data_IF_989906200401
#
_entry.id   IF_989906200401
#
_cell.length_a   1.000
_cell.length_b   1.000
_cell.length_c   1.000
_cell.angle_alpha   90.00
_cell.angle_beta   90.00
_cell.angle_gamma   90.00
#
_symmetry.space_group_name_H-M   'P 1'
#
loop_
_entity.id
_entity.type
_entity.pdbx_description
1 polymer ?
#
# COMPACT_ATOMS: atom_id res chain seq x y z
N UNK A 1 -42.82 9.51 8.71
CA UNK A 1 -43.27 10.50 9.74
C UNK A 1 -42.08 11.47 10.84
N UNK A 2 -42.02 12.63 10.25
CA UNK A 2 -41.25 13.78 10.30
C UNK A 2 -42.22 14.08 11.80
N UNK A 3 -42.43 14.30 12.86
CA UNK A 3 -42.97 15.25 13.63
C UNK A 3 -42.06 16.60 14.05
N UNK A 4 -42.74 17.29 13.05
CA UNK A 4 -42.29 18.92 13.28
C UNK A 4 -42.97 19.49 14.56
N UNK A 5 -42.41 19.68 15.80
CA UNK A 5 -42.94 20.44 16.81
C UNK A 5 -43.40 21.67 16.62
N UNK A 6 -44.48 22.20 16.59
CA UNK A 6 -45.23 23.20 16.36
C UNK A 6 -44.76 24.09 17.40
N UNK A 7 -44.06 25.56 17.95
CA UNK A 7 -44.23 25.66 19.43
C UNK A 7 -45.12 26.95 18.97
N UNK A 8 -46.57 26.98 20.01
CA UNK A 8 -47.32 27.26 20.60
C UNK A 8 -47.43 28.90 19.87
N UNK A 9 -47.95 29.43 19.27
CA UNK A 9 -48.09 31.44 19.41
C UNK A 9 -48.75 31.44 20.95
N UNK A 10 -47.72 32.01 21.52
CA UNK A 10 -48.57 32.79 23.33
C UNK A 10 -49.82 33.45 22.08
N UNK A 11 -51.26 33.83 22.88
CA UNK A 11 -51.94 34.73 22.57
C UNK A 11 -51.48 36.28 23.25
N UNK A 12 -52.07 37.30 22.72
CA UNK A 12 -51.34 38.84 22.56
C UNK A 12 -51.90 39.02 24.48
N UNK A 13 -52.66 38.43 24.90
CA UNK A 13 -52.75 39.00 26.46
C UNK A 13 -51.99 38.42 27.16
N UNK A 14 -51.34 36.60 27.02
CA UNK A 14 -50.58 35.44 27.59
C UNK A 14 -49.10 36.05 27.69
N UNK A 15 -48.78 36.55 26.29
CA UNK A 15 -47.23 37.72 26.03
C UNK A 15 -47.52 38.66 26.75
N UNK A 16 -48.29 39.48 26.87
CA UNK A 16 -48.62 41.08 28.15
C UNK A 16 -48.40 40.38 29.46
N UNK A 17 -48.71 39.60 29.81
CA UNK A 17 -49.10 39.12 31.65
C UNK A 17 -47.43 38.27 31.92
N UNK A 18 -47.17 37.84 30.89
CA UNK A 18 -45.60 37.01 31.04
C UNK A 18 -44.59 38.04 30.92
N UNK A 19 -44.68 39.18 30.03
CA UNK A 19 -43.63 39.99 30.08
C UNK A 19 -43.56 41.21 31.18
N UNK A 20 -45.36 41.07 31.75
CA UNK A 20 -44.92 42.04 33.21
C UNK A 20 -44.22 41.10 34.23
N UNK A 21 -44.47 39.94 34.44
CA UNK A 21 -43.64 38.73 35.29
C UNK A 21 -42.56 38.89 35.20
N UNK A 22 -42.03 39.04 33.44
CA UNK A 22 -40.30 39.09 33.23
C UNK A 22 -39.57 40.56 34.09
N UNK A 23 -40.94 41.00 33.74
CA UNK A 23 -40.04 42.18 33.87
C UNK A 23 -40.21 42.62 35.40
N UNK A 24 -41.14 42.64 36.28
CA UNK A 24 -40.77 42.45 37.70
C UNK A 24 -39.92 41.53 38.25
N UNK A 25 -39.78 40.17 37.74
CA UNK A 25 -38.13 39.62 37.83
C UNK A 25 -36.73 40.55 37.58
N UNK A 26 -36.79 41.03 36.86
CA UNK A 26 -35.42 41.61 36.32
C UNK A 26 -35.54 42.84 37.26
N UNK A 27 -36.58 43.62 37.94
CA UNK A 27 -36.74 44.47 38.40
C UNK A 27 -35.83 44.16 40.23
N UNK A 28 -36.22 42.78 40.62
CA UNK A 28 -35.79 42.00 41.98
C UNK A 28 -34.36 41.36 41.12
N UNK A 29 -33.75 41.11 40.45
CA UNK A 29 -32.79 40.86 39.88
C UNK A 29 -31.37 41.70 39.70
N UNK A 30 -32.03 43.01 39.33
CA UNK A 30 -31.30 44.59 39.45
C UNK A 30 -30.80 44.75 41.27
N UNK A 31 -31.91 44.57 41.95
CA UNK A 31 -31.93 45.12 43.56
C UNK A 31 -30.83 44.08 44.24
N UNK A 32 -30.84 42.71 43.60
CA UNK A 32 -29.87 41.84 44.22
C UNK A 32 -28.31 41.80 43.54
N UNK A 33 -28.20 42.45 42.55
CA UNK A 33 -27.07 42.81 41.51
C UNK A 33 -26.35 41.96 41.06
N UNK A 34 -28.01 40.92 40.52
CA UNK A 34 -27.97 40.10 39.25
C UNK A 34 -28.16 40.18 38.02
N UNK A 35 -26.67 41.29 37.43
CA UNK A 35 -26.93 42.15 36.57
C UNK A 35 -27.10 41.22 34.98
N UNK A 36 -26.56 40.10 34.67
CA UNK A 36 -26.68 39.19 34.03
C UNK A 36 -28.21 38.78 33.46
N UNK A 37 -28.66 37.81 34.93
CA UNK A 37 -30.24 37.81 35.27
C UNK A 37 -30.78 38.29 34.96
N UNK A 38 -30.67 40.14 35.44
CA UNK A 38 -31.79 41.02 34.90
C UNK A 38 -32.10 41.36 33.56
N UNK A 39 -30.82 41.45 32.83
CA UNK A 39 -30.48 41.41 31.41
C UNK A 39 -31.01 40.53 30.94
N UNK A 40 -31.45 38.99 31.21
CA UNK A 40 -31.38 38.25 30.42
C UNK A 40 -33.39 38.55 30.85
N UNK A 41 -33.55 38.77 31.71
CA UNK A 41 -35.37 38.81 32.05
C UNK A 41 -35.86 39.99 31.11
N UNK A 42 -34.81 41.48 31.34
CA UNK A 42 -35.72 42.94 30.32
C UNK A 42 -35.62 42.38 29.08
N UNK A 43 -34.51 41.60 28.60
CA UNK A 43 -34.60 41.78 27.12
C UNK A 43 -35.70 40.41 26.76
N UNK A 44 -35.94 39.66 27.54
CA UNK A 44 -37.12 38.78 27.48
C UNK A 44 -38.00 39.36 27.60
N UNK A 45 -38.84 40.36 28.39
CA UNK A 45 -39.77 41.19 28.36
C UNK A 45 -40.05 41.98 27.33
N UNK A 46 -38.98 42.65 26.85
CA UNK A 46 -38.85 43.77 25.93
C UNK A 46 -39.18 42.76 24.35
N UNK A 47 -38.61 41.79 24.18
CA UNK A 47 -39.19 40.94 22.93
C UNK A 47 -40.08 40.44 22.80
N UNK A 48 -40.87 40.30 24.20
CA UNK A 48 -42.94 39.87 24.29
C UNK A 48 -43.54 41.05 23.82
N UNK A 49 -43.04 42.34 24.45
CA UNK A 49 -43.97 44.01 24.31
C UNK A 49 -42.54 44.63 24.57
N UNK A 50 -42.27 44.74 23.26
CA UNK A 50 -41.71 46.30 23.06
C UNK A 50 -42.34 47.43 23.86
N UNK A 51 -41.46 48.21 24.92
CA UNK A 51 -41.86 49.05 25.79
C UNK A 51 -40.59 50.02 26.12
N UNK A 52 -40.73 51.13 25.89
CA UNK A 52 -39.28 52.43 26.54
C UNK A 52 -39.12 51.86 27.67
N UNK A 53 -40.16 51.78 28.31
CA UNK A 53 -39.90 51.69 30.41
C UNK A 53 -39.04 50.57 30.59
N UNK A 54 -39.17 49.28 29.52
CA UNK A 54 -38.44 48.25 30.03
C UNK A 54 -37.21 48.46 29.26
N UNK A 55 -36.80 49.24 27.85
CA UNK A 55 -35.65 49.67 27.50
C UNK A 55 -34.72 50.11 28.40
N UNK A 56 -35.36 51.53 28.72
CA UNK A 56 -34.76 52.18 30.27
C UNK A 56 -34.21 51.88 30.92
N UNK A 57 -34.47 50.83 31.47
CA UNK A 57 -33.94 49.71 32.84
C UNK A 57 -32.54 48.41 31.87
N UNK A 58 -33.02 47.97 30.77
CA UNK A 58 -32.17 47.45 30.04
C UNK A 58 -30.79 48.61 30.30
N UNK A 59 -31.16 49.50 29.48
CA UNK A 59 -30.13 50.36 29.70
C UNK A 59 -29.55 50.97 30.67
N UNK A 60 -30.17 51.32 31.88
CA UNK A 60 -28.87 51.16 33.18
C UNK A 60 -28.59 49.58 33.37
N UNK A 61 -28.88 48.81 33.48
CA UNK A 61 -28.31 47.51 33.96
C UNK A 61 -27.08 46.94 32.77
N UNK A 62 -27.35 47.53 31.76
CA UNK A 62 -25.73 47.26 30.53
C UNK A 62 -25.03 48.85 30.88
N UNK A 63 -25.61 49.85 31.42
CA UNK A 63 -24.24 50.80 32.18
C UNK A 63 -23.68 50.22 33.67
N UNK A 64 -24.49 49.43 33.93
CA UNK A 64 -23.83 48.87 35.33
C UNK A 64 -22.33 48.20 35.43
N UNK A 65 -23.06 46.87 34.27
CA UNK A 65 -22.55 45.69 33.60
C UNK A 65 -21.07 46.22 32.92
N UNK A 66 -20.94 47.57 32.58
CA UNK A 66 -19.52 47.93 31.76
C UNK A 66 -19.84 48.16 30.53
N UNK A 67 -21.11 47.73 29.48
CA UNK A 67 -21.75 47.61 28.52
C UNK A 67 -22.23 48.43 27.62
N UNK A 68 -21.10 49.84 27.92
CA UNK A 68 -20.99 51.35 27.37
C UNK A 68 -21.98 51.63 26.10
N UNK A 69 -21.51 50.89 24.75
CA UNK A 69 -21.97 51.05 24.02
C UNK A 69 -23.42 50.44 23.89
N UNK A 70 -24.18 49.58 24.07
CA UNK A 70 -25.08 48.44 24.30
C UNK A 70 -25.98 49.94 24.97
N UNK A 71 -25.75 49.98 26.03
CA UNK A 71 -26.09 50.99 27.27
C UNK A 71 -26.19 52.38 26.27
N UNK A 72 -25.67 53.04 25.80
CA UNK A 72 -26.07 54.01 24.96
C UNK A 72 -27.11 54.49 24.02
N UNK A 73 -26.75 52.79 23.27
CA UNK A 73 -27.77 52.79 21.95
C UNK A 73 -29.34 52.98 22.79
N UNK A 74 -29.64 51.94 23.89
CA UNK A 74 -30.53 51.68 24.39
C UNK A 74 -31.30 53.26 25.07
N UNK A 75 -30.39 54.01 25.54
CA UNK A 75 -30.89 55.12 25.98
C UNK A 75 -31.32 56.21 25.11
N UNK A 76 -30.27 56.14 24.11
CA UNK A 76 -30.67 57.04 23.12
C UNK A 76 -32.02 56.71 22.04
N UNK A 77 -32.64 55.14 22.35
CA UNK A 77 -33.40 54.90 21.70
C UNK A 77 -34.65 55.16 22.40
N UNK A 78 -34.43 55.28 23.80
CA UNK A 78 -35.72 55.53 24.76
C UNK A 78 -35.85 57.08 24.75
N UNK A 79 -34.72 57.95 24.28
CA UNK A 79 -34.63 59.10 24.46
C UNK A 79 -35.60 59.70 22.90
N UNK A 80 -35.59 59.19 21.83
CA UNK A 80 -36.10 59.39 21.28
C UNK A 80 -37.68 59.05 20.84
N UNK A 81 -38.02 58.18 21.57
CA UNK A 81 -39.25 57.92 22.13
C UNK A 81 -39.58 57.43 23.49
N UNK A 82 -40.09 58.43 24.25
CA UNK A 82 -40.12 58.42 25.49
C UNK A 82 -41.54 57.68 25.99
N UNK A 83 -42.52 57.02 25.24
CA UNK A 83 -43.54 57.17 25.48
C UNK A 83 -43.55 56.24 27.05
N UNK A 84 -44.58 56.44 27.83
CA UNK A 84 -44.69 56.14 29.55
C UNK A 84 -43.43 55.75 30.26
N UNK A 85 -42.78 57.22 30.36
CA UNK A 85 -41.45 57.27 31.22
C UNK A 85 -41.74 59.27 31.78
N UNK A 86 -41.76 59.00 32.96
CA UNK A 86 -41.75 60.50 33.41
C UNK A 86 -40.95 61.60 33.35
N UNK A 87 -40.83 62.48 33.83
CA UNK A 87 -39.73 63.48 33.73
C UNK A 87 -38.45 63.14 34.43
N UNK A 88 -38.66 63.12 35.71
CA UNK A 88 -37.08 62.49 36.27
C UNK A 88 -36.50 61.26 35.88
N UNK A 89 -37.26 60.61 35.18
CA UNK A 89 -36.73 59.02 34.64
C UNK A 89 -35.91 59.78 32.79
N UNK A 90 -36.72 60.32 31.99
CA UNK A 90 -36.15 61.43 31.07
C UNK A 90 -34.85 62.09 31.82
N UNK A 91 -34.81 62.82 32.82
CA UNK A 91 -33.37 63.59 32.82
C UNK A 91 -32.34 62.57 33.52
N UNK A 92 -32.63 61.87 33.96
CA UNK A 92 -32.13 60.35 34.75
C UNK A 92 -31.01 59.49 33.43
N UNK A 93 -32.34 59.21 32.18
CA UNK A 93 -31.78 58.94 31.04
C UNK A 93 -30.90 59.61 30.09
N UNK A 94 -30.46 61.30 30.06
CA UNK A 94 -29.97 61.85 29.29
C UNK A 94 -28.63 61.99 30.42
N UNK A 95 -28.67 62.17 31.62
CA UNK A 95 -27.73 62.35 32.10
C UNK A 95 -26.59 61.00 32.19
N UNK A 96 -27.40 59.55 32.16
CA UNK A 96 -27.02 57.96 32.22
C UNK A 96 -26.23 58.43 30.52
N UNK A 97 -27.44 58.55 29.79
CA UNK A 97 -26.66 58.93 28.83
C UNK A 97 -25.29 59.21 27.89
N UNK A 98 -25.23 60.69 28.77
CA UNK A 98 -24.04 61.34 28.55
C UNK A 98 -22.81 60.60 29.56
N UNK A 99 -22.57 59.79 30.23
CA UNK A 99 -21.80 59.27 31.35
C UNK A 99 -21.19 58.41 30.50
N UNK A 100 -22.19 57.17 29.83
CA UNK A 100 -21.93 55.68 28.95
C UNK A 100 -21.37 56.83 27.79
N UNK A 101 -21.47 57.94 27.15
CA UNK A 101 -20.78 58.55 26.06
C UNK A 101 -19.15 58.91 26.39
N UNK A 102 -19.32 59.43 27.80
CA UNK A 102 -18.09 59.76 27.95
C UNK A 102 -17.04 58.62 27.92
N UNK A 103 -17.38 57.03 28.51
CA UNK A 103 -16.60 55.87 28.36
C UNK A 103 -16.46 55.03 26.81
N UNK A 104 -17.17 55.45 25.99
CA UNK A 104 -17.34 54.73 24.26
C UNK A 104 -16.19 55.41 23.87
N UNK A 105 -15.40 54.69 23.07
CA UNK A 105 -14.48 55.29 22.29
C UNK A 105 -14.25 54.60 21.04
N UNK A 106 -13.97 55.68 19.74
CA UNK A 106 -14.13 54.47 18.69
C UNK A 106 -12.84 53.88 17.54
N UNK A 107 -12.57 52.83 17.44
CA UNK A 107 -11.42 52.77 16.66
C UNK A 107 -11.44 52.19 15.01
N UNK A 108 -10.93 53.27 14.74
CA UNK A 108 -10.44 52.99 13.09
C UNK A 108 -9.80 52.04 12.59
N UNK A 109 -9.91 50.91 11.59
CA UNK A 109 -8.76 50.07 11.61
C UNK A 109 -8.65 50.46 9.95
N UNK A 110 -7.05 50.82 9.46
CA UNK A 110 -6.77 50.72 8.34
C UNK A 110 -6.22 49.54 7.55
N UNK A 111 -6.60 48.64 6.83
CA UNK A 111 -5.79 47.57 6.51
C UNK A 111 -5.94 47.42 4.85
N UNK A 112 -4.49 46.92 4.63
CA UNK A 112 -4.46 47.01 3.05
C UNK A 112 -5.15 45.81 2.48
N UNK A 113 -6.55 45.27 2.80
CA UNK A 113 -7.06 44.47 1.58
C UNK A 113 -8.81 44.98 1.98
N UNK A 114 -9.12 45.31 1.08
CA UNK A 114 -10.93 45.61 0.87
C UNK A 114 -11.95 44.73 2.18
N UNK A 115 -11.42 43.74 1.23
CA UNK A 115 -12.39 42.46 2.00
C UNK A 115 -11.99 41.85 3.66
N UNK A 116 -11.48 42.63 4.54
CA UNK A 116 -11.25 42.46 5.12
C UNK A 116 -12.56 42.04 6.14
N UNK A 117 -12.15 41.01 7.40
CA UNK A 117 -12.91 40.90 8.18
C UNK A 117 -12.20 41.55 9.81
N UNK A 118 -12.90 42.11 10.62
CA UNK A 118 -12.51 42.73 11.58
C UNK A 118 -12.93 41.91 13.24
N UNK A 119 -12.74 41.13 13.80
CA UNK A 119 -13.36 40.69 14.94
C UNK A 119 -13.10 41.49 15.78
N UNK A 120 -14.10 41.92 16.84
CA UNK A 120 -13.70 42.10 18.50
C UNK A 120 -14.58 41.65 18.96
N UNK A 121 -14.40 41.34 20.25
CA UNK A 121 -15.16 40.59 21.58
C UNK A 121 -15.97 39.28 20.91
N UNK A 122 -15.09 38.76 19.94
CA UNK A 122 -15.82 37.24 19.88
C UNK A 122 -16.61 37.69 18.41
N UNK A 123 -17.16 39.08 17.96
CA UNK A 123 -18.32 39.36 17.15
C UNK A 123 -17.45 39.85 16.01
N UNK A 124 -17.74 39.03 14.89
CA UNK A 124 -17.08 39.26 13.33
C UNK A 124 -17.73 40.52 12.64
N UNK A 125 -17.39 41.66 12.09
CA UNK A 125 -18.06 42.35 11.13
C UNK A 125 -17.06 42.89 10.26
N UNK A 126 -18.03 42.89 8.99
CA UNK A 126 -17.11 43.56 7.53
C UNK A 126 -16.42 44.54 8.17
N UNK A 127 -15.32 44.78 7.51
CA UNK A 127 -14.70 46.11 7.66
C UNK A 127 -15.65 47.22 7.13
N UNK A 128 -16.06 48.29 8.02
CA UNK A 128 -16.61 49.63 7.13
C UNK A 128 -15.73 50.56 7.42
N UNK A 129 -16.01 51.78 6.68
CA UNK A 129 -15.26 53.52 6.77
C UNK A 129 -15.57 53.63 8.32
N UNK A 130 -16.75 53.54 8.90
CA UNK A 130 -17.07 53.94 9.76
C UNK A 130 -16.24 53.42 11.28
N UNK A 131 -16.14 54.40 12.50
CA UNK A 131 -15.38 53.58 13.10
C UNK A 131 -16.08 52.33 14.25
N UNK A 132 -15.48 51.23 14.92
CA UNK A 132 -15.73 50.78 15.67
C UNK A 132 -16.27 51.08 17.26
N UNK A 133 -16.85 51.36 17.97
CA UNK A 133 -17.45 51.87 19.16
C UNK A 133 -17.19 50.82 19.97
N UNK A 134 -16.41 51.23 21.38
CA UNK A 134 -16.14 50.23 21.93
C UNK A 134 -15.79 50.56 23.39
N UNK A 135 -16.25 50.49 24.47
CA UNK A 135 -15.74 50.65 25.97
C UNK A 135 -14.36 50.99 25.98
N UNK A 136 -14.06 51.93 26.72
CA UNK A 136 -13.08 52.20 27.45
C UNK A 136 -12.60 51.60 27.99
N UNK A 137 -11.04 50.84 27.36
CA UNK A 137 -10.14 50.24 28.62
C UNK A 137 -9.30 48.95 27.29
N UNK A 138 -8.80 48.42 27.43
CA UNK A 138 -8.16 47.33 27.01
C UNK A 138 -8.73 46.47 25.90
N UNK A 139 -8.53 46.38 24.40
CA UNK A 139 -9.23 45.68 23.85
C UNK A 139 -8.48 44.63 22.67
N UNK A 140 -8.44 43.21 22.10
CA UNK A 140 -7.96 42.54 21.51
C UNK A 140 -8.76 42.80 20.09
N UNK A 141 -8.11 42.89 18.90
CA UNK A 141 -8.79 43.21 17.63
C UNK A 141 -8.09 41.66 16.45
N UNK A 142 -8.84 41.21 15.98
CA UNK A 142 -8.76 40.32 15.13
C UNK A 142 -8.71 40.59 13.61
N UNK A 143 -8.08 40.80 12.95
CA UNK A 143 -7.68 41.56 11.48
C UNK A 143 -7.75 40.28 10.54
N UNK A 144 -8.45 39.88 9.62
CA UNK A 144 -8.47 38.72 8.77
C UNK A 144 -8.98 39.29 7.65
N UNK A 145 -8.30 38.42 6.16
CA UNK A 145 -8.74 38.65 4.67
C UNK A 145 -8.32 37.23 4.41
N UNK A 146 -9.26 36.68 3.36
CA UNK A 146 -9.22 35.69 2.53
C UNK A 146 -7.69 35.44 1.55
N UNK A 147 -7.05 34.41 1.67
CA UNK A 147 -5.94 34.26 1.38
C UNK A 147 -4.58 34.57 2.39
N UNK A 148 -4.87 35.91 3.28
CA UNK A 148 -3.84 36.25 4.25
C UNK A 148 -3.97 36.00 5.64
N UNK A 149 -2.90 36.08 6.62
CA UNK A 149 -3.07 35.64 7.71
C UNK A 149 -3.93 36.31 8.53
N UNK A 150 -4.20 35.90 9.72
CA UNK A 150 -5.00 36.45 10.52
C UNK A 150 -3.82 37.63 11.47
N UNK A 151 -4.11 38.29 11.83
CA UNK A 151 -3.20 39.20 12.93
C UNK A 151 -4.31 39.45 13.95
N UNK A 152 -3.76 39.79 14.62
CA UNK A 152 -4.62 39.63 16.46
C UNK A 152 -3.78 41.44 17.40
N UNK A 153 -4.51 42.22 17.19
CA UNK A 153 -4.02 43.36 17.97
C UNK A 153 -4.59 43.51 19.41
N UNK A 154 -3.44 43.88 20.62
CA UNK A 154 -4.13 44.74 21.41
C UNK A 154 -3.59 46.12 21.63
N UNK A 155 -4.69 46.84 21.92
CA UNK A 155 -5.09 48.02 22.02
C UNK A 155 -5.41 48.57 23.79
N UNK A 156 -5.26 50.02 23.92
CA UNK A 156 -5.89 50.83 25.09
C UNK A 156 -6.47 51.80 24.52
N UNK A 157 -7.99 52.72 24.76
CA UNK A 157 -8.55 53.35 24.44
C UNK A 157 -8.90 54.28 25.65
N UNK A 158 -8.89 55.33 25.45
CA UNK A 158 -9.62 56.23 26.63
C UNK A 158 -11.05 56.58 26.20
N UNK A 159 -11.93 56.84 26.88
CA UNK A 159 -13.06 57.26 26.45
C UNK A 159 -13.10 59.08 25.59
N UNK A 160 -13.76 58.44 24.79
CA UNK A 160 -13.74 59.92 23.73
C UNK A 160 -12.75 60.05 22.51
N UNK A 161 -12.03 58.98 22.88
CA UNK A 161 -10.64 58.61 21.88
C UNK A 161 -11.36 58.28 20.57
N UNK A 162 -10.82 58.68 19.49
CA UNK A 162 -10.60 57.87 18.22
C UNK A 162 -9.12 57.29 17.95
N UNK A 163 -9.24 55.88 17.70
CA UNK A 163 -7.87 55.20 17.72
C UNK A 163 -7.79 54.60 16.40
N UNK A 164 -6.36 55.21 15.52
CA UNK A 164 -6.53 54.12 14.33
C UNK A 164 -5.36 53.68 14.43
N UNK A 165 -5.92 52.23 14.08
CA UNK A 165 -4.93 50.98 14.14
C UNK A 165 -4.94 50.68 12.67
N UNK A 166 -3.38 50.92 11.99
CA UNK A 166 -2.59 50.61 11.06
C UNK A 166 -2.16 49.03 10.76
N UNK A 167 -2.98 48.13 10.06
CA UNK A 167 -2.84 46.75 9.69
C UNK A 167 -2.44 46.26 8.76
N UNK A 168 -1.46 45.36 9.04
CA UNK A 168 -0.58 44.87 7.61
C UNK A 168 -0.26 43.72 7.54
N UNK A 169 -1.92 43.00 6.57
CA UNK A 169 -1.95 41.12 6.44
C UNK A 169 -0.75 40.62 5.59
N UNK A 170 -0.31 40.28 5.87
CA UNK A 170 0.93 39.29 4.74
C UNK A 170 0.17 38.59 4.29
N UNK A 171 0.15 38.51 3.13
CA UNK A 171 -0.05 37.40 2.26
C UNK A 171 0.16 35.63 3.15
N UNK A 172 -0.38 35.05 3.43
CA UNK A 172 0.07 33.59 4.10
C UNK A 172 0.93 33.07 2.47
N UNK A 173 2.28 32.75 2.85
CA UNK A 173 2.54 31.89 2.08
C UNK A 173 1.92 30.55 2.10
N UNK A 174 1.59 30.62 0.61
CA UNK A 174 0.30 29.06 0.82
C UNK A 174 0.69 27.77 1.31
N UNK A 175 1.03 27.37 2.53
CA UNK A 175 1.18 26.22 3.05
C UNK A 175 0.39 25.39 2.23
N UNK A 176 1.72 25.29 1.10
CA UNK A 176 1.23 24.18 0.11
C UNK A 176 0.90 22.78 1.02
N UNK A 177 -0.43 22.38 0.23
CA UNK A 177 -0.94 20.55 0.49
C UNK A 177 0.16 19.59 -0.56
N UNK A 178 0.27 18.59 0.17
CA UNK A 178 1.24 17.35 -0.59
C UNK A 178 -0.22 16.55 -1.08
N UNK A 179 0.41 16.40 -2.82
CA UNK A 179 -0.80 15.03 -3.23
C UNK A 179 0.32 13.92 -3.04
N UNK A 180 -0.01 13.04 -2.56
CA UNK A 180 0.70 11.49 -2.78
C UNK A 180 0.04 10.79 -3.53
N UNK A 181 0.07 10.36 -4.90
CA UNK A 181 -0.66 9.53 -5.89
C UNK A 181 0.37 7.92 -6.02
N UNK A 182 -1.03 6.87 -5.22
CA UNK A 182 0.07 5.82 -5.23
C UNK A 182 -0.50 5.20 -6.33
N UNK A 183 0.11 5.33 -7.52
CA UNK A 183 0.26 4.50 -8.67
C UNK A 183 1.20 3.95 -9.22
N UNK A 184 1.40 2.45 -9.24
CA UNK A 184 2.53 1.65 -10.35
C UNK A 184 2.57 2.00 -11.52
N UNK A 185 1.64 1.81 -12.57
CA UNK A 185 1.53 1.88 -13.64
C UNK A 185 2.65 3.20 -14.05
N UNK A 186 3.44 3.13 -15.46
CA UNK A 186 4.39 3.94 -16.21
C UNK A 186 3.54 4.62 -16.49
N UNK A 187 4.12 6.30 -17.40
CA UNK A 187 4.10 6.99 -18.13
C UNK A 187 2.13 7.27 -18.11
N UNK A 188 2.26 7.66 -16.47
CA UNK A 188 0.36 8.25 -16.46
C UNK A 188 0.22 9.15 -16.13
N UNK A 189 -0.01 10.67 -16.90
CA UNK A 189 0.19 12.14 -16.98
C UNK A 189 -0.76 12.04 -15.77
N UNK A 190 -0.40 12.79 -14.39
CA UNK A 190 -0.73 13.38 -13.32
C UNK A 190 -1.44 14.80 -13.81
N UNK A 191 -2.66 15.33 -13.43
CA UNK A 191 -2.93 16.38 -13.78
C UNK A 191 -3.76 17.12 -12.64
N UNK A 192 -3.90 18.22 -11.87
CA UNK A 192 -4.35 18.88 -10.91
C UNK A 192 -5.26 20.11 -11.85
N UNK A 193 -6.67 20.48 -11.40
CA UNK A 193 -7.19 21.42 -12.13
C UNK A 193 -6.37 21.91 -14.09
N UNK A 194 -6.02 20.19 -14.84
CA UNK A 194 -6.04 20.25 -15.95
C UNK A 194 -5.03 20.94 -16.32
N UNK A 195 -3.53 21.38 -15.54
CA UNK A 195 -2.38 21.70 -15.00
C UNK A 195 -1.61 20.37 -14.94
N UNK A 196 -0.39 19.44 -15.99
CA UNK A 196 0.35 18.81 -15.66
C UNK A 196 1.57 18.98 -14.69
N UNK A 197 1.59 17.49 -13.60
CA UNK A 197 1.89 18.29 -12.42
C UNK A 197 3.46 16.94 -12.75
N UNK A 198 3.37 15.50 -13.32
CA UNK A 198 3.89 14.81 -13.48
C UNK A 198 3.83 13.57 -13.75
N UNK A 199 4.37 12.77 -14.10
CA UNK A 199 3.98 11.32 -14.37
C UNK A 199 4.29 10.02 -13.45
N UNK A 200 3.43 9.00 -13.68
CA UNK A 200 3.33 7.97 -12.29
C UNK A 200 4.59 6.98 -12.84
N UNK A 201 5.47 6.11 -12.20
CA UNK A 201 5.23 6.50 -10.81
C UNK A 201 6.03 7.50 -10.05
N UNK A 202 5.35 8.25 -9.14
CA UNK A 202 6.18 10.03 -8.97
C UNK A 202 6.79 9.41 -7.62
N UNK A 203 8.64 10.04 -8.17
CA UNK A 203 9.15 9.79 -6.72
C UNK A 203 9.14 10.65 -5.58
N UNK A 204 8.48 11.77 -5.36
CA UNK A 204 7.75 12.23 -4.51
C UNK A 204 6.37 12.89 -4.60
N UNK A 205 5.87 13.59 -2.74
CA UNK A 205 4.60 13.80 -3.57
C UNK A 205 4.63 14.94 -3.93
N UNK A 206 3.23 15.73 -4.83
CA UNK A 206 3.53 16.74 -5.78
C UNK A 206 2.86 17.99 -4.76
N UNK A 207 3.20 18.90 -5.15
CA UNK A 207 2.92 20.55 -4.35
C UNK A 207 1.54 20.79 -4.70
N UNK A 208 0.36 21.32 -3.83
CA UNK A 208 -0.68 21.26 -4.57
C UNK A 208 -1.41 23.05 -3.46
N UNK A 209 -1.96 23.45 -4.56
CA UNK A 209 -2.67 24.57 -3.13
C UNK A 209 -3.95 24.01 -2.38
N UNK A 210 -3.82 24.72 -1.03
CA UNK A 210 -5.04 24.28 -0.38
C UNK A 210 -6.24 24.79 -1.10
N UNK A 211 -7.55 23.70 -0.89
CA UNK A 211 -8.54 24.05 -1.75
C UNK A 211 -9.17 22.57 -2.37
N UNK A 212 -10.83 22.92 -2.88
CA UNK A 212 -10.75 21.82 -3.31
C UNK A 212 -10.37 21.87 -4.97
N UNK A 213 -9.85 20.46 -5.03
CA UNK A 213 -9.18 20.12 -6.46
C UNK A 213 -9.30 19.10 -7.52
N UNK A 214 -9.36 19.30 -8.67
CA UNK A 214 -9.85 18.14 -9.76
C UNK A 214 -8.37 17.27 -9.88
N UNK A 215 -8.16 15.50 -9.27
CA UNK A 215 -6.88 15.20 -9.88
C UNK A 215 -7.52 14.34 -10.64
N UNK A 216 -6.59 14.24 -11.90
CA UNK A 216 -6.99 13.32 -12.92
C UNK A 216 -5.88 12.31 -13.59
N UNK A 217 -5.79 11.82 -13.45
CA UNK A 217 -4.39 10.08 -14.27
C UNK A 217 -5.20 9.86 -15.35
N UNK A 218 -4.08 10.28 -16.28
CA UNK A 218 -4.53 9.82 -17.95
C UNK A 218 -3.18 9.43 -18.63
N UNK A 219 -3.82 8.15 -19.35
CA UNK A 219 -2.36 7.40 -20.14
C UNK A 219 -2.97 6.73 -21.50
N UNK A 220 -2.82 6.99 -22.59
CA UNK A 220 -2.98 6.33 -23.41
C UNK A 220 -3.34 5.17 -23.73
N UNK A 221 -4.48 4.34 -24.50
CA UNK A 221 -5.06 3.00 -23.60
C UNK A 221 -5.83 2.78 -22.90
N UNK A 222 -5.77 3.66 -21.33
CA UNK A 222 -6.80 3.58 -20.33
C UNK A 222 -7.40 4.85 -20.28
N UNK A 223 -8.51 3.84 -19.12
CA UNK A 223 -9.76 4.99 -19.04
C UNK A 223 -8.93 5.93 -17.96
N UNK A 224 -9.29 7.16 -17.95
CA UNK A 224 -8.70 8.04 -17.58
C UNK A 224 -9.44 7.65 -15.52
N UNK A 225 -8.76 8.46 -14.91
CA UNK A 225 -9.13 7.81 -13.33
C UNK A 225 -9.41 9.74 -13.01
N UNK A 226 -10.51 10.45 -12.64
CA UNK A 226 -11.24 11.82 -12.37
C UNK A 226 -11.74 11.55 -10.54
N UNK A 227 -11.14 12.31 -10.13
CA UNK A 227 -11.31 12.63 -8.59
C UNK A 227 -10.97 13.86 -8.13
N UNK A 228 -12.08 14.22 -7.27
CA UNK A 228 -12.30 15.48 -6.41
C UNK A 228 -11.97 15.66 -4.96
N UNK A 229 -10.99 16.20 -4.97
CA UNK A 229 -9.85 16.17 -3.50
C UNK A 229 -9.90 17.06 -2.70
N UNK A 230 -10.33 17.05 -1.88
CA UNK A 230 -10.21 18.59 -0.87
C UNK A 230 -8.74 18.69 -0.18
N UNK A 231 -7.31 19.35 -0.14
CA UNK A 231 -6.53 19.09 0.15
C UNK A 231 -6.55 20.79 1.35
N UNK A 232 -6.26 19.77 2.49
CA UNK A 232 -5.86 21.24 4.00
C UNK A 232 -4.62 21.44 3.39
N UNK A 233 -4.14 22.55 5.00
CA UNK A 233 -3.15 23.29 4.82
C UNK A 233 -2.20 22.34 5.70
N UNK A 234 -0.76 21.70 4.91
CA UNK A 234 0.12 20.98 5.55
C UNK A 234 0.02 19.93 5.67
N UNK A 235 -1.13 19.23 5.13
CA UNK A 235 -1.81 17.61 5.22
C UNK A 235 -1.52 17.02 3.96
N UNK A 236 -1.06 16.10 3.41
CA UNK A 236 -0.86 15.03 2.78
C UNK A 236 -1.92 14.90 2.20
N UNK A 237 -3.06 14.63 0.92
CA UNK A 237 -4.05 14.12 0.87
C UNK A 237 -3.25 13.22 -0.33
N UNK A 238 -4.06 12.06 -0.18
CA UNK A 238 -3.89 10.57 -0.81
C UNK A 238 -4.77 9.82 -1.78
N UNK A 239 -4.36 9.47 -2.81
CA UNK A 239 -5.03 9.10 -3.85
C UNK A 239 -4.86 7.94 -4.59
N UNK A 240 -5.38 6.84 -4.27
CA UNK A 240 -5.41 5.19 -4.16
C UNK A 240 -6.01 4.72 -5.26
N UNK A 241 -6.07 5.22 -7.05
CA UNK A 241 -5.63 4.99 -7.67
C UNK A 241 -4.99 4.62 -8.99
N UNK A 242 -5.33 3.79 -9.58
CA UNK A 242 -4.40 3.71 -11.52
C UNK A 242 -5.69 3.82 -12.41
N UNK A 243 -5.35 4.32 -13.65
CA UNK A 243 -6.43 4.11 -14.50
C UNK A 243 -6.04 2.55 -15.06
N UNK A 244 -6.66 1.91 -16.21
CA UNK A 244 -7.28 0.55 -15.95
C UNK A 244 -7.48 0.62 -17.34
N UNK A 245 -7.06 -0.83 -18.06
CA UNK A 245 -6.55 -0.98 -19.41
C UNK A 245 -8.13 -0.57 -20.14
N UNK A 246 -8.43 0.26 -21.41
CA UNK A 246 -9.46 0.66 -22.26
C UNK A 246 -9.25 -0.59 -23.08
N UNK A 247 -9.97 -1.84 -23.10
CA UNK A 247 -9.73 -2.93 -23.59
C UNK A 247 -10.76 -2.88 -25.25
N UNK A 248 -11.85 -1.50 -25.53
CA UNK A 248 -11.79 -0.73 -26.87
C UNK A 248 -10.60 -0.39 -27.97
N UNK A 249 -9.85 0.68 -26.86
CA UNK A 249 -8.71 1.28 -27.34
C UNK A 249 -7.77 0.06 -27.75
N UNK A 250 -7.81 -0.57 -27.02
CA UNK A 250 -6.87 -1.85 -27.46
C UNK A 250 -7.24 -2.81 -28.64
N UNK A 251 -8.03 -3.08 -29.05
CA UNK A 251 -8.27 -3.31 -30.28
C UNK A 251 -8.15 -2.61 -31.46
N UNK A 252 -7.73 -0.90 -31.10
CA UNK A 252 -7.40 -0.43 -32.32
C UNK A 252 -5.80 -0.06 -32.37
N UNK A 253 -5.31 -0.01 -31.51
CA UNK A 253 -3.73 0.76 -31.35
C UNK A 253 -3.15 -0.04 -30.35
N UNK A 254 -3.26 -1.49 -29.92
CA UNK A 254 -2.83 -1.94 -28.78
C UNK A 254 -1.77 -2.93 -29.70
N UNK A 255 -0.50 -3.01 -28.72
CA UNK A 255 0.90 -3.72 -29.32
C UNK A 255 0.53 -4.93 -28.94
N UNK A 256 1.18 -6.15 -30.18
CA UNK A 256 1.65 -7.23 -29.03
C UNK A 256 2.65 -7.62 -28.77
N UNK A 257 2.77 -8.25 -27.00
CA UNK A 257 4.05 -8.64 -26.37
C UNK A 257 4.29 -9.87 -26.56
N UNK A 258 5.06 -10.27 -26.77
CA UNK A 258 5.36 -11.81 -27.08
C UNK A 258 6.93 -11.88 -25.53
N UNK A 259 6.28 -12.77 -24.67
CA UNK A 259 6.76 -13.15 -23.59
C UNK A 259 7.40 -14.75 -23.78
N UNK A 260 8.47 -14.86 -24.37
CA UNK A 260 9.13 -16.21 -23.59
C UNK A 260 9.89 -16.56 -22.68
N UNK A 261 9.61 -17.90 -21.84
CA UNK A 261 10.75 -17.70 -20.55
C UNK A 261 11.25 -19.11 -20.48
N UNK A 262 12.28 -19.15 -20.75
CA UNK A 262 13.02 -20.28 -20.96
C UNK A 262 12.42 -21.79 -20.01
N UNK A 263 11.91 -21.11 -18.60
CA UNK A 263 11.62 -21.86 -17.70
C UNK A 263 10.15 -22.68 -17.57
N UNK A 264 9.22 -23.51 -17.41
CA UNK A 264 8.10 -23.69 -17.63
C UNK A 264 7.63 -23.52 -16.32
N UNK A 265 6.04 -23.26 -16.06
CA UNK A 265 5.45 -23.08 -14.87
C UNK A 265 6.10 -21.49 -14.04
N UNK A 266 6.50 -20.52 -14.94
CA UNK A 266 6.95 -19.25 -14.61
C UNK A 266 5.08 -18.64 -14.38
N UNK A 267 4.98 -17.82 -13.49
CA UNK A 267 3.83 -16.66 -13.32
C UNK A 267 4.49 -15.26 -14.03
N UNK A 268 3.41 -14.91 -15.26
CA UNK A 268 4.05 -13.83 -15.88
C UNK A 268 3.11 -12.66 -15.50
N UNK A 269 3.64 -11.20 -14.90
CA UNK A 269 2.98 -10.47 -14.83
C UNK A 269 3.12 -9.41 -15.45
N UNK A 270 1.86 -8.47 -16.18
CA UNK A 270 2.08 -7.35 -17.02
C UNK A 270 1.28 -6.22 -16.32
N UNK A 271 2.06 -5.11 -15.77
CA UNK A 271 1.39 -4.18 -15.33
C UNK A 271 0.79 -4.60 -13.85
N UNK A 272 1.33 -5.68 -12.74
CA UNK A 272 0.15 -6.24 -12.00
C UNK A 272 -0.83 -7.16 -12.35
N UNK A 273 -1.28 -7.20 -13.41
CA UNK A 273 -1.87 -8.18 -13.99
C UNK A 273 -1.39 -9.63 -14.09
N UNK A 274 -1.65 -10.96 -13.56
CA UNK A 274 -1.08 -12.09 -14.06
C UNK A 274 -2.14 -12.43 -15.39
N UNK A 275 -0.95 -12.37 -16.58
CA UNK A 275 -0.85 -13.05 -17.54
C UNK A 275 -1.09 -14.89 -17.87
N UNK A 276 -1.95 -15.40 -18.71
CA UNK A 276 -2.04 -17.00 -18.78
C UNK A 276 -1.43 -17.18 -20.12
N UNK A 277 -0.98 -16.33 -20.91
CA UNK A 277 -0.61 -16.94 -22.54
C UNK A 277 0.92 -16.36 -22.62
N UNK A 278 1.99 -16.46 -23.24
CA UNK A 278 3.03 -15.80 -23.49
C UNK A 278 3.11 -14.69 -24.85
N UNK A 279 2.00 -14.96 -25.29
CA UNK A 279 1.60 -13.79 -26.32
C UNK A 279 0.21 -12.97 -26.14
N UNK A 280 0.33 -11.52 -26.07
CA UNK A 280 -0.70 -10.82 -25.61
C UNK A 280 -0.69 -9.64 -26.02
N UNK A 281 -2.02 -8.64 -26.30
CA UNK A 281 -1.71 -7.42 -27.10
C UNK A 281 -2.08 -6.10 -25.54
N UNK A 282 -1.42 -5.58 -25.74
CA UNK A 282 -1.23 -4.38 -24.21
C UNK A 282 -1.49 -3.04 -24.92
N UNK A 283 -1.49 -2.17 -24.47
CA UNK A 283 -1.69 -0.44 -24.96
C UNK A 283 0.12 -0.45 -25.24
N UNK A 284 -0.12 0.62 -26.09
CA UNK A 284 1.55 1.20 -26.59
C UNK A 284 2.35 1.64 -25.56
N UNK A 285 3.59 1.43 -25.26
CA UNK A 285 4.30 2.15 -24.21
C UNK A 285 5.10 1.38 -23.07
N UNK A 286 5.48 2.16 -22.32
CA UNK A 286 6.21 1.22 -21.12
C UNK A 286 5.23 0.31 -20.10
N UNK A 287 5.71 -1.25 -20.23
CA UNK A 287 4.90 -2.51 -19.27
C UNK A 287 5.89 -2.61 -18.38
N UNK A 288 5.44 -2.51 -17.14
CA UNK A 288 6.56 -3.04 -15.94
C UNK A 288 5.83 -5.13 -16.26
N UNK A 289 7.13 -5.55 -16.88
CA UNK A 289 6.84 -7.10 -16.45
C UNK A 289 7.78 -7.90 -15.97
N UNK A 290 6.83 -8.48 -15.27
CA UNK A 290 7.62 -9.39 -14.02
C UNK A 290 7.51 -10.91 -13.99
N UNK A 291 8.17 -11.61 -13.85
CA UNK A 291 8.40 -12.91 -14.16
C UNK A 291 8.90 -14.08 -13.19
N UNK A 292 8.06 -14.40 -12.71
CA UNK A 292 8.60 -15.44 -10.64
C UNK A 292 8.50 -16.99 -11.16
N UNK A 293 9.31 -17.72 -10.73
CA UNK A 293 8.91 -18.99 -10.66
C UNK A 293 10.01 -19.90 -9.67
N UNK A 294 9.11 -20.51 -8.67
CA UNK A 294 9.35 -21.31 -7.70
C UNK A 294 11.11 -21.94 -7.23
N UNK A 295 11.67 -21.33 -6.54
CA UNK A 295 13.19 -21.71 -6.67
C UNK A 295 14.37 -20.43 -7.42
N UNK A 296 13.65 -19.66 -8.17
CA UNK A 296 14.10 -18.80 -8.64
C UNK A 296 14.33 -17.01 -8.34
N UNK A 297 14.84 -16.27 -8.41
CA UNK A 297 15.08 -14.81 -8.39
C UNK A 297 14.41 -14.40 -9.17
N UNK A 298 12.80 -13.65 -8.90
CA UNK A 298 12.27 -12.79 -9.63
C UNK A 298 12.52 -11.55 -10.24
N UNK A 299 12.27 -12.26 -11.93
CA UNK A 299 12.63 -11.30 -12.96
C UNK A 299 11.90 -10.17 -12.41
N UNK A 300 12.46 -8.74 -13.35
CA UNK A 300 11.39 -7.58 -13.39
C UNK A 300 12.59 -6.24 -14.19
N UNK A 301 11.82 -6.59 -15.43
CA UNK A 301 12.30 -5.23 -15.87
C UNK A 301 11.17 -4.05 -16.80
N UNK A 302 11.06 -3.14 -17.00
CA UNK A 302 10.15 -2.27 -18.00
C UNK A 302 10.62 -2.41 -19.30
N UNK A 303 9.61 -2.99 -19.78
CA UNK A 303 9.51 -3.28 -21.94
C UNK A 303 8.84 -1.99 -22.26
N UNK A 304 9.06 -1.33 -23.05
CA UNK A 304 8.59 -0.36 -24.37
C UNK A 304 8.18 -0.80 -25.19
N UNK A 305 6.70 -1.17 -25.11
CA UNK A 305 5.70 -2.33 -26.98
C UNK A 305 5.31 -1.34 -27.87
N UNK A 306 6.07 -1.10 -29.09
CA UNK A 306 5.57 -0.70 -30.36
C UNK A 306 4.46 -0.87 -30.67
N UNK A 307 3.60 -0.16 -31.02
CA UNK A 307 2.51 -0.78 -32.43
C UNK A 307 2.75 -2.12 -32.54
N UNK A 308 3.67 -1.87 -33.08
CA UNK A 308 4.35 -3.14 -33.61
C UNK A 308 4.67 -4.27 -33.42
N UNK A 309 4.33 -4.55 -32.17
CA UNK A 309 4.41 -5.07 -31.43
C UNK A 309 6.35 -5.38 -30.84
N UNK A 310 6.14 -5.66 -29.70
CA UNK A 310 7.62 -6.42 -29.07
C UNK A 310 7.92 -7.63 -28.65
N UNK A 311 9.19 -8.37 -28.67
CA UNK A 311 9.42 -9.64 -27.96
C UNK A 311 10.98 -9.50 -26.99
N UNK A 312 10.69 -10.28 -25.62
CA UNK A 312 11.04 -10.17 -25.10
C UNK A 312 11.79 -11.91 -24.53
N UNK A 313 13.04 -11.89 -24.40
CA UNK A 313 12.81 -13.35 -24.09
C UNK A 313 13.59 -13.54 -22.35
N UNK A 314 13.40 -13.39 -21.50
CA UNK A 314 13.51 -13.95 -20.20
C UNK A 314 14.12 -15.54 -19.82
N UNK A 315 15.61 -15.10 -18.89
CA UNK A 315 15.99 -16.23 -18.29
C UNK A 315 16.24 -15.93 -17.05
N UNK A 316 15.63 -17.29 -16.32
CA UNK A 316 15.46 -17.07 -14.51
C UNK A 316 16.90 -17.42 -13.94
N UNK A 317 16.99 -16.55 -13.22
CA UNK A 317 18.24 -16.85 -12.37
C UNK A 317 18.09 -17.58 -10.91
N UNK A 318 18.25 -19.21 -11.27
CA UNK A 318 18.11 -20.33 -9.81
C UNK A 318 18.44 -19.29 -8.67
N UNK A 319 17.99 -19.90 -7.23
CA UNK A 319 18.29 -19.37 -6.11
C UNK A 319 19.54 -20.36 -5.69
N UNK A 320 20.25 -20.16 -4.55
CA UNK A 320 21.44 -21.17 -3.68
C UNK A 320 20.77 -22.02 -3.78
N UNK A 321 19.35 -22.39 -2.80
CA UNK A 321 19.05 -23.85 -2.38
C UNK A 321 18.42 -24.38 -3.65
N UNK A 322 17.64 -24.03 -4.64
CA UNK A 322 17.30 -24.68 -5.89
C UNK A 322 18.62 -25.38 -6.47
N UNK A 323 19.60 -24.27 -6.84
CA UNK A 323 21.00 -24.89 -7.18
C UNK A 323 21.19 -26.55 -6.60
N UNK A 324 21.23 -26.39 -5.53
CA UNK A 324 22.05 -27.15 -4.51
C UNK A 324 20.76 -28.36 -4.38
N UNK A 325 19.96 -28.32 -4.29
CA UNK A 325 19.13 -29.24 -4.65
C UNK A 325 18.56 -29.64 -6.06
N UNK A 326 18.76 -29.17 -6.85
CA UNK A 326 18.98 -29.25 -8.19
C UNK A 326 20.35 -30.57 -8.41
N UNK A 327 21.11 -29.99 -8.14
CA UNK A 327 22.88 -30.34 -8.09
C UNK A 327 22.67 -31.95 -7.49
N UNK A 328 22.00 -31.85 -6.00
CA UNK A 328 21.97 -33.38 -5.68
C UNK A 328 21.21 -34.07 -6.23
N UNK A 329 20.12 -33.80 -6.28
CA UNK A 329 19.70 -34.77 -7.23
C UNK A 329 20.03 -35.49 -8.37
N UNK A 330 20.84 -34.29 -8.92
CA UNK A 330 21.45 -34.89 -10.61
C UNK A 330 22.87 -36.03 -10.49
N UNK A 331 23.47 -35.19 -9.19
CA UNK A 331 24.81 -36.35 -9.08
C UNK A 331 23.97 -37.40 -8.75
N UNK A 332 23.28 -37.62 -7.40
CA UNK A 332 22.69 -39.08 -6.83
C UNK A 332 22.03 -39.80 -7.74
N UNK A 333 21.19 -39.28 -8.99
CA UNK A 333 20.94 -40.02 -10.55
C UNK A 333 22.23 -40.86 -11.25
N UNK A 334 23.15 -40.11 -11.00
CA UNK A 334 24.42 -40.64 -11.98
C UNK A 334 24.98 -41.56 -11.37
N UNK A 335 24.81 -41.25 -10.21
CA UNK A 335 25.36 -42.43 -8.80
C UNK A 335 24.98 -43.29 -8.98
N UNK A 336 23.73 -43.64 -8.73
CA UNK A 336 22.74 -44.88 -8.87
C UNK A 336 22.92 -45.46 -10.37
N UNK A 337 23.01 -44.40 -11.56
CA UNK A 337 23.17 -44.81 -12.56
C UNK A 337 24.94 -45.39 -12.93
N UNK A 338 25.85 -45.36 -12.06
CA UNK A 338 26.74 -46.02 -12.32
C UNK A 338 26.73 -46.76 -11.44
N UNK A 339 26.27 -47.32 -10.28
CA UNK A 339 26.24 -48.36 -9.58
C UNK A 339 25.27 -49.41 -9.70
N UNK A 340 24.22 -49.17 -10.87
CA UNK A 340 23.60 -50.08 -11.71
C UNK A 340 24.54 -50.55 -12.91
N UNK A 341 25.10 -49.80 -13.62
CA UNK A 341 26.22 -50.29 -14.99
C UNK A 341 26.96 -51.36 -14.32
N UNK A 342 28.00 -50.36 -12.94
CA UNK A 342 28.85 -51.06 -12.35
C UNK A 342 28.76 -52.49 -12.13
N UNK A 343 27.36 -52.70 -11.37
CA UNK A 343 27.33 -53.57 -10.43
C UNK A 343 26.28 -54.85 -11.29
N UNK A 344 25.73 -54.27 -12.47
CA UNK A 344 25.03 -55.00 -12.91
C UNK A 344 26.15 -56.16 -14.00
N UNK A 345 27.19 -55.11 -14.54
CA UNK A 345 28.16 -55.91 -15.24
C UNK A 345 28.95 -57.02 -14.62
N UNK A 346 29.36 -56.31 -13.11
CA UNK A 346 29.70 -57.43 -12.14
C UNK A 346 28.99 -58.77 -11.56
N UNK A 347 27.68 -58.79 -11.76
CA UNK A 347 26.77 -59.58 -11.42
C UNK A 347 26.54 -60.23 -12.65
N UNK A 348 26.48 -60.00 -13.99
CA UNK A 348 26.83 -60.63 -15.27
C UNK A 348 28.16 -61.34 -15.51
N UNK A 349 28.81 -61.05 -15.89
CA UNK A 349 30.25 -61.42 -15.51
C UNK A 349 30.66 -62.62 -14.45
N UNK A 350 29.77 -62.46 -13.40
CA UNK A 350 30.19 -63.40 -12.26
C UNK A 350 29.00 -64.70 -12.51
N UNK A 351 27.87 -63.93 -13.33
CA UNK A 351 27.28 -65.05 -13.01
C UNK A 351 27.08 -65.97 -14.42
N UNK A 352 28.09 -65.36 -15.87
CA UNK A 352 28.44 -65.89 -16.95
C UNK A 352 29.33 -67.14 -16.67
N UNK A 353 30.60 -66.14 -15.47
CA UNK A 353 31.79 -67.26 -15.31
C UNK A 353 30.82 -68.75 -14.33
N UNK A 354 30.06 -68.59 -13.50
CA UNK A 354 29.42 -69.44 -12.29
C UNK A 354 29.01 -70.52 -13.66
N UNK A 355 28.03 -69.68 -14.30
CA UNK A 355 27.51 -70.80 -15.18
C UNK A 355 28.86 -71.52 -16.24
N UNK A 356 29.60 -71.12 -16.84
CA UNK A 356 30.57 -72.01 -17.31
C UNK A 356 30.95 -72.74 -16.65
N UNK A 357 31.48 -72.45 -15.39
CA UNK A 357 32.07 -73.44 -14.34
C UNK A 357 30.80 -74.64 -14.07
N UNK A 358 30.08 -74.29 -13.88
CA UNK A 358 28.94 -75.62 -13.69
C UNK A 358 28.23 -76.30 -14.84
N UNK A 359 28.87 -75.62 -16.02
CA UNK A 359 28.90 -76.64 -16.75
C UNK A 359 29.63 -77.67 -16.68
N UNK A 360 30.84 -77.80 -16.52
CA UNK A 360 32.23 -78.75 -16.28
C UNK A 360 31.66 -79.06 -14.86
N UNK A 361 31.10 -78.89 -14.32
CA UNK A 361 30.80 -80.00 -12.94
C UNK A 361 29.75 -81.07 -13.54
N UNK A 362 28.61 -80.25 -14.68
CA UNK A 362 27.59 -80.87 -15.06
C UNK A 362 28.32 -82.41 -15.91
N UNK A 363 29.81 -81.77 -16.67
CA UNK A 363 29.87 -82.72 -17.25
C UNK A 363 30.71 -83.90 -16.46
N UNK A 364 30.98 -83.54 -15.92
CA UNK A 364 32.27 -84.17 -15.04
C UNK A 364 31.56 -85.53 -14.17
N UNK A 365 30.00 -85.00 -13.41
CA UNK A 365 28.90 -85.44 -12.75
C UNK A 365 28.58 -86.56 -13.98
N UNK A 366 27.99 -86.12 -15.20
CA UNK A 366 27.64 -86.88 -16.16
C UNK A 366 28.84 -88.21 -16.72
N UNK A 367 29.93 -87.81 -17.00
CA UNK A 367 30.86 -89.00 -16.97
C UNK A 367 31.36 -89.41 -16.03
N UNK A 368 30.93 -89.35 -14.73
CA UNK A 368 31.03 -90.05 -13.57
C UNK A 368 29.95 -90.90 -13.95
N UNK A 369 28.68 -90.91 -13.54
CA UNK A 369 27.40 -91.09 -13.87
C UNK A 369 27.24 -92.65 -15.19
N UNK A 370 27.96 -91.93 -16.09
CA UNK A 370 27.95 -92.81 -17.40
C UNK A 370 29.31 -94.04 -17.29
N UNK A 371 30.58 -93.95 -16.71
CA UNK A 371 31.55 -94.87 -16.21
C UNK A 371 30.73 -95.57 -14.82
N UNK A 372 30.62 -95.24 -14.02
CA UNK A 372 30.12 -96.12 -13.07
C UNK A 372 28.70 -96.53 -12.88
N UNK A 373 27.60 -96.17 -13.60
CA UNK A 373 26.39 -96.66 -13.61
C UNK A 373 26.43 -98.00 -14.32
N UNK A 374 26.76 -98.22 -15.44
CA UNK A 374 27.16 -99.50 -16.10
C UNK A 374 27.32 -100.68 -15.35
N UNK A 375 28.42 -100.46 -13.99
CA UNK A 375 28.45 -101.13 -12.98
C UNK A 375 27.96 -101.79 -11.71
N UNK A 376 26.95 -100.82 -11.55
CA UNK A 376 25.51 -100.93 -10.67
C UNK A 376 24.19 -101.67 -11.28
N UNK A 377 24.29 -101.69 -12.91
CA UNK A 377 23.88 -101.92 -13.52
C UNK A 377 23.46 -103.66 -13.46
N UNK A 378 24.46 -104.20 -13.45
CA UNK A 378 25.07 -106.03 -13.53
C UNK A 378 24.39 -106.96 -12.19
N UNK A 379 23.70 -106.40 -11.24
CA UNK A 379 23.34 -106.13 -10.43
C UNK A 379 21.95 -106.62 -10.51
N UNK A 380 21.00 -106.16 -10.99
CA UNK A 380 20.00 -106.04 -11.70
C UNK A 380 18.71 -106.10 -10.80
N UNK A 381 18.19 -104.51 -9.84
CA UNK A 381 17.26 -104.95 -9.49
C UNK A 381 16.97 -103.15 -8.94
N UNK A 382 17.39 -102.16 -9.53
CA UNK A 382 17.04 -100.68 -9.11
C UNK A 382 16.16 -100.07 -10.54
N UNK A 383 14.62 -100.31 -9.73
CA UNK A 383 14.02 -100.47 -9.87
C UNK A 383 12.65 -99.44 -9.19
N UNK A 384 11.77 -99.07 -9.75
CA UNK A 384 11.45 -97.59 -8.62
C UNK A 384 10.49 -98.16 -7.42
N UNK A 385 10.45 -98.18 -6.07
CA UNK A 385 10.16 -98.76 -5.16
C UNK A 385 11.05 -99.77 -4.20
N UNK A 386 11.75 -100.23 -4.66
CA UNK A 386 12.95 -100.85 -3.90
C UNK A 386 14.04 -100.50 -3.82
N UNK A 387 14.52 -98.89 -3.94
CA UNK A 387 15.82 -98.34 -3.79
C UNK A 387 16.16 -98.21 -2.59
N UNK A 388 15.87 -98.14 -1.61
CA UNK A 388 16.40 -98.09 -0.19
C UNK A 388 16.93 -99.12 0.50
N UNK A 389 16.95 -100.52 0.31
CA UNK A 389 17.59 -101.20 0.79
C UNK A 389 18.52 -102.27 0.33
N UNK A 390 19.00 -102.00 -0.88
CA UNK A 390 20.28 -102.45 -1.56
C UNK A 390 21.56 -101.23 -1.67
N UNK A 391 22.59 -101.93 -0.59
CA UNK A 391 23.99 -100.17 -1.03
C UNK A 391 23.72 -99.94 -2.34
N UNK A 392 24.32 -100.69 -3.36
CA UNK A 392 24.15 -100.37 -4.78
C UNK A 392 23.65 -99.32 -5.52
N UNK A 393 22.21 -98.99 -5.15
CA UNK A 393 20.80 -98.50 -5.44
C UNK A 393 21.56 -96.89 -5.21
N UNK A 394 21.76 -97.13 -3.81
CA UNK A 394 21.89 -95.52 -3.13
C UNK A 394 22.90 -94.82 -3.42
N UNK A 395 24.08 -95.39 -4.35
CA UNK A 395 25.23 -94.75 -4.70
C UNK A 395 25.01 -94.59 -6.36
N UNK A 396 23.74 -94.70 -6.81
CA UNK A 396 23.11 -94.37 -7.97
C UNK A 396 22.21 -93.28 -7.77
N UNK A 397 21.47 -93.76 -6.76
CA UNK A 397 20.71 -92.49 -6.66
C UNK A 397 21.56 -91.09 -6.40
N UNK A 398 22.39 -91.00 -5.15
CA UNK A 398 23.60 -89.93 -5.27
C UNK A 398 23.64 -89.37 -6.17
N UNK A 399 24.53 -89.82 -7.17
CA UNK A 399 25.51 -89.90 -8.57
C UNK A 399 24.00 -88.95 -9.28
N UNK A 400 22.63 -89.49 -9.44
CA UNK A 400 21.50 -88.97 -9.91
C UNK A 400 20.99 -87.17 -9.39
N UNK A 401 21.66 -87.41 -7.78
CA UNK A 401 21.24 -86.17 -7.30
C UNK A 401 22.05 -85.24 -7.67
N UNK A 402 23.17 -85.35 -7.37
CA UNK A 402 24.10 -84.70 -8.03
C UNK A 402 24.00 -83.75 -8.99
N UNK A 403 23.79 -84.69 -10.48
CA UNK A 403 22.83 -84.51 -11.98
C UNK A 403 21.79 -83.04 -11.91
N UNK A 404 20.81 -84.00 -10.88
CA UNK A 404 20.00 -83.14 -10.33
C UNK A 404 20.17 -81.29 -9.88
N UNK A 405 21.08 -81.86 -9.04
CA UNK A 405 22.06 -80.37 -8.14
C UNK A 405 22.68 -79.71 -9.46
N UNK A 406 23.61 -79.72 -10.07
CA UNK A 406 23.98 -79.12 -11.36
C UNK A 406 23.19 -78.59 -11.89
N UNK A 407 22.00 -79.27 -12.52
CA UNK A 407 20.77 -78.75 -13.15
C UNK A 407 20.14 -77.82 -12.66
N UNK A 408 19.93 -77.87 -11.11
CA UNK A 408 18.75 -76.69 -10.50
C UNK A 408 19.72 -75.55 -10.55
N UNK A 409 21.31 -76.02 -9.99
CA UNK A 409 22.33 -74.74 -10.22
C UNK A 409 22.01 -73.66 -11.29
N UNK A 410 22.01 -74.14 -12.94
CA UNK A 410 21.76 -73.73 -13.74
C UNK A 410 20.68 -72.35 -13.85
N UNK A 411 19.59 -72.71 -13.43
CA UNK A 411 18.23 -71.44 -12.65
C UNK A 411 18.95 -70.58 -12.12
N UNK A 412 19.86 -70.68 -11.27
CA UNK A 412 20.47 -69.39 -10.33
C UNK A 412 21.24 -68.44 -11.12
N UNK A 413 22.06 -69.27 -12.43
CA UNK A 413 22.87 -68.53 -13.22
C UNK A 413 22.47 -67.46 -14.02
N UNK A 414 21.23 -68.27 -15.01
CA UNK A 414 20.75 -67.59 -15.52
C UNK A 414 19.55 -66.76 -14.87
N UNK A 415 19.00 -66.75 -13.80
CA UNK A 415 18.58 -65.85 -12.99
C UNK A 415 19.52 -64.34 -12.58
N UNK A 416 20.54 -64.75 -11.96
CA UNK A 416 21.25 -63.80 -12.39
C UNK A 416 21.74 -63.02 -12.80
N UNK A 417 22.18 -63.31 -14.50
CA UNK A 417 22.45 -62.93 -15.69
C UNK A 417 21.46 -61.63 -15.90
N UNK A 418 20.11 -62.44 -15.95
CA UNK A 418 18.95 -61.62 -16.68
C UNK A 418 18.96 -60.14 -15.25
N UNK A 419 19.24 -60.51 -14.07
CA UNK A 419 19.14 -59.41 -12.69
C UNK A 419 20.30 -58.57 -13.52
N UNK A 420 21.33 -59.05 -13.94
CA UNK A 420 22.63 -58.05 -13.99
C UNK A 420 22.42 -57.17 -15.41
N UNK A 421 21.62 -57.62 -16.29
CA UNK A 421 21.39 -56.96 -17.43
C UNK A 421 20.63 -56.23 -17.12
N UNK A 422 19.34 -56.62 -16.61
CA UNK A 422 18.38 -55.30 -16.01
C UNK A 422 19.01 -53.93 -15.37
N UNK A 423 19.39 -54.45 -14.26
CA UNK A 423 20.81 -53.54 -13.66
C UNK A 423 21.25 -52.62 -14.32
N UNK A 424 22.17 -53.11 -15.34
CA UNK A 424 22.94 -52.43 -15.95
C UNK A 424 21.86 -51.32 -17.22
N UNK A 425 20.95 -51.89 -17.44
CA UNK A 425 19.87 -51.56 -18.50
C UNK A 425 19.50 -50.59 -17.61
N UNK A 426 19.36 -50.27 -16.34
CA UNK A 426 18.48 -49.67 -15.72
C UNK A 426 19.35 -48.20 -15.06
N UNK A 427 20.72 -48.67 -15.01
CA UNK A 427 22.17 -47.90 -14.69
C UNK A 427 22.77 -47.02 -16.50
N UNK A 428 22.23 -47.54 -16.91
CA UNK A 428 22.88 -46.83 -18.29
C UNK A 428 21.69 -45.61 -18.67
N UNK A 429 20.28 -46.20 -18.39
CA UNK A 429 18.98 -45.34 -18.58
C UNK A 429 18.97 -44.27 -17.66
N UNK A 430 19.79 -44.47 -16.54
CA UNK A 430 19.51 -42.99 -15.93
C UNK A 430 20.42 -42.20 -15.83
N UNK A 431 22.09 -42.33 -16.94
CA UNK A 431 22.78 -41.41 -17.16
C UNK A 431 22.66 -40.98 -18.30
N UNK A 432 21.44 -41.68 -19.29
CA UNK A 432 21.49 -41.12 -20.26
C UNK A 432 19.83 -39.94 -20.39
N UNK A 433 18.65 -40.14 -19.17
CA UNK A 433 18.03 -39.61 -18.92
C UNK A 433 17.94 -38.43 -17.84
N UNK A 434 19.50 -38.68 -17.29
CA UNK A 434 19.64 -37.40 -16.22
C UNK A 434 20.04 -36.10 -16.70
N UNK A 435 19.60 -35.12 -16.00
CA UNK A 435 19.78 -33.65 -15.72
C UNK A 435 21.07 -33.62 -15.84
N UNK A 436 21.88 -32.71 -16.36
CA UNK A 436 23.12 -32.02 -16.10
C UNK A 436 23.47 -31.43 -15.18
N UNK A 437 24.09 -31.58 -14.32
CA UNK A 437 24.35 -31.19 -12.59
C UNK A 437 24.55 -30.01 -12.76
N UNK A 438 25.52 -29.33 -13.69
CA UNK A 438 26.20 -28.13 -14.28
C UNK A 438 25.54 -27.51 -15.07
N UNK A 439 23.98 -27.55 -14.93
CA UNK A 439 23.33 -27.18 -15.89
C UNK A 439 23.03 -25.19 -15.73
N UNK A 440 23.05 -24.89 -14.21
CA UNK A 440 23.22 -23.70 -13.68
C UNK A 440 24.47 -22.96 -12.98
N UNK A 441 25.72 -24.27 -13.21
CA UNK A 441 27.08 -23.54 -13.14
C UNK A 441 27.30 -22.52 -13.79
N UNK A 442 27.77 -21.45 -13.55
CA UNK A 442 28.35 -20.45 -14.21
C UNK A 442 29.53 -20.59 -14.86
N UNK A 443 29.47 -21.14 -16.60
CA UNK A 443 30.59 -21.74 -16.81
C UNK A 443 31.83 -21.01 -16.82
N UNK A 444 32.77 -21.26 -16.90
CA UNK A 444 34.38 -21.09 -17.14
C UNK A 444 34.81 -19.84 -17.83
N UNK A 445 33.53 -19.91 -18.91
CA UNK A 445 33.50 -18.77 -19.82
C UNK A 445 32.97 -18.00 -19.26
N UNK A 446 32.08 -17.29 -18.83
CA UNK A 446 31.67 -16.60 -18.11
C UNK A 446 32.59 -14.88 -17.80
N UNK A 447 32.71 -14.21 -18.72
CA UNK A 447 33.15 -13.19 -18.74
C UNK A 447 32.71 -12.05 -17.26
N UNK A 448 32.40 -12.62 -16.71
CA UNK A 448 31.88 -12.00 -15.36
C UNK A 448 33.01 -11.49 -14.51
N UNK A 449 33.93 -12.13 -14.37
CA UNK A 449 35.36 -12.05 -13.91
C UNK A 449 35.83 -10.74 -14.59
N UNK A 450 35.71 -9.75 -14.68
CA UNK A 450 36.20 -8.33 -14.66
C UNK A 450 37.49 -8.26 -14.73
N UNK A 451 37.81 -7.90 -15.99
CA UNK A 451 39.33 -7.83 -16.36
C UNK A 451 39.35 -6.37 -15.75
N UNK A 452 39.75 -6.39 -14.81
CA UNK A 452 40.61 -5.31 -13.94
C UNK A 452 42.18 -5.25 -14.39
N UNK A 453 42.31 -4.35 -15.65
CA UNK A 453 43.56 -4.13 -16.14
C UNK A 453 43.74 -2.92 -15.24
N UNK A 454 44.85 -3.41 -14.63
CA UNK A 454 45.77 -1.99 -13.93
C UNK A 454 46.84 -1.71 -14.64
N UNK A 455 46.38 -0.54 -15.87
CA UNK A 455 47.07 -0.21 -16.60
C UNK A 455 47.98 1.09 -15.31
N UNK A 456 48.99 1.06 -15.31
CA UNK A 456 49.69 2.06 -14.72
C UNK A 456 49.64 3.15 -15.42
N UNK A 457 48.60 4.55 -14.58
CA UNK A 457 49.34 5.58 -14.95
C UNK A 457 50.76 6.52 -14.49
N UNK A 458 51.95 6.63 -15.25
CA UNK A 458 52.81 7.63 -14.36
C UNK A 458 51.95 9.32 -14.11
N UNK A 459 52.41 9.75 -12.74
CA UNK A 459 52.28 10.42 -12.48
C UNK A 459 52.51 11.14 -11.19
N UNK A 460 53.84 12.20 -11.18
CA UNK A 460 54.23 12.40 -10.39
C UNK A 460 53.65 12.57 -9.16
N UNK A 461 54.27 11.71 -8.09
CA UNK A 461 54.54 11.94 -6.22
C UNK A 461 52.63 11.27 -5.85
N UNK A 462 52.54 9.87 -5.36
CA UNK A 462 52.29 9.84 -4.68
C UNK A 462 51.18 8.65 -4.94
N UNK A 463 51.20 7.46 -4.74
CA UNK A 463 50.18 5.92 -4.96
C UNK A 463 48.74 6.21 -4.29
N UNK A 464 48.07 6.77 -4.80
CA UNK A 464 46.70 6.31 -4.67
C UNK A 464 45.53 5.57 -5.85
N UNK A 465 45.09 4.36 -5.23
CA UNK A 465 44.33 4.02 -5.50
C UNK A 465 42.93 4.45 -5.91
N UNK A 466 42.30 4.57 -7.15
CA UNK A 466 41.33 5.65 -7.20
C UNK A 466 40.15 4.64 -8.06
N UNK A 467 39.40 4.03 -7.88
CA UNK A 467 38.07 3.57 -8.52
C UNK A 467 37.08 4.56 -9.39
N UNK A 468 37.27 3.72 -10.56
CA UNK A 468 36.75 5.43 -11.48
C UNK A 468 35.50 3.72 -11.65
N UNK A 469 34.13 4.06 -11.22
CA UNK A 469 32.96 3.71 -11.86
C UNK A 469 33.06 4.27 -13.50
N UNK A 470 32.58 3.35 -14.22
CA UNK A 470 31.77 3.21 -15.84
C UNK A 470 30.37 3.19 -15.89
N UNK A 471 29.68 4.19 -15.83
CA UNK A 471 28.01 4.15 -15.39
C UNK A 471 27.64 2.96 -17.19
N UNK A 472 26.97 2.21 -17.35
CA UNK A 472 25.79 1.74 -17.74
C UNK A 472 24.43 2.25 -17.46
#
# INVERSE_FOLDING_TARGET
MSFALAVPELGAQDARTEARERFDRGLRLTDQGDVEGALAEFQRAYALVPHPRVLYNIGLVQASAGRMVEAFDALETVLKDPTGLGPEQLEHARSMRERVLARIAYIRVEVNADDAEVELAGESHKLTSKPLRVTSGRHFLTVSAPGRGAQRVSLSVAGGETRVVKVTLEAHQAAQALLRVNCTLPDAEVRVDGAVLGETPLPAPLSVQPGNHVVELTREGYVAVRRKIAFGSAVAAELDACPRVDTRALRRSGGRLDVRVREDNAVIWVDDEVIQSTSLVVPPGKHRLRVERAGFVSFEREVDVPRGGYRVDVELIPDASYRRDYRDAALSQRTWGWVGVGGGAAIGVGAVAFLLWNRGQQQDAQRTFNQEAPRHESSGDCWPGLSDLADDCKDLNTLVDDIEAANGRFGYGWAALGLGVVAAGVGSYLLIAGDDPDRFEPGADSEFLVSFGLTPMPMMGGVGLGLKARNW
#
